data_IF_458056667354
#
_entry.id   IF_458056667354
#
_cell.length_a   1.000
_cell.length_b   1.000
_cell.length_c   1.000
_cell.angle_alpha   90.00
_cell.angle_beta   90.00
_cell.angle_gamma   90.00
#
_symmetry.space_group_name_H-M   'P 1'
#
loop_
_entity.id
_entity.type
_entity.pdbx_description
1 polymer ?
#
# COMPACT_ATOMS: atom_id res chain seq x y z
N UNK A 1 -2.95 3.19 -9.50
CA UNK A 1 -2.70 3.91 -8.23
C UNK A 1 -3.75 5.09 -7.85
N UNK A 2 -4.14 5.38 -7.12
CA UNK A 2 -4.34 6.73 -6.97
C UNK A 2 -4.15 7.02 -4.90
N UNK A 3 -3.30 8.65 -4.96
CA UNK A 3 -3.26 8.91 -3.91
C UNK A 3 -3.74 9.50 -3.24
N UNK A 4 -4.80 10.02 -3.64
CA UNK A 4 -5.95 10.89 -3.58
C UNK A 4 -4.93 12.58 -2.86
N UNK A 5 -3.64 12.82 -3.16
CA UNK A 5 -3.16 13.88 -2.62
C UNK A 5 -1.68 14.71 -3.54
N UNK A 6 -1.25 15.64 -3.63
CA UNK A 6 -0.53 16.40 -4.44
C UNK A 6 0.59 15.95 -4.55
N UNK A 7 0.85 15.00 -3.46
CA UNK A 7 2.30 14.33 -3.65
C UNK A 7 2.18 12.67 -3.09
N UNK A 8 3.38 11.98 -3.83
CA UNK A 8 2.84 10.73 -2.88
C UNK A 8 2.47 10.38 -1.89
N UNK A 9 1.66 9.61 -1.51
CA UNK A 9 0.62 9.93 0.01
C UNK A 9 1.84 8.61 0.73
N UNK A 10 2.23 8.71 1.57
CA UNK A 10 2.76 7.36 2.63
C UNK A 10 2.41 7.57 4.01
N UNK A 11 2.31 6.31 4.87
CA UNK A 11 2.10 6.02 6.22
C UNK A 11 1.88 7.41 7.23
N UNK A 12 2.93 8.51 6.81
CA UNK A 12 3.15 9.35 7.63
C UNK A 12 2.39 11.04 7.16
N UNK A 13 2.11 10.66 5.49
CA UNK A 13 1.42 12.00 5.05
C UNK A 13 0.18 11.50 3.87
N UNK A 14 -1.03 11.86 4.89
CA UNK A 14 -2.72 11.29 4.04
C UNK A 14 -3.27 12.42 3.95
N UNK A 15 -2.55 13.62 3.77
CA UNK A 15 -3.55 15.05 3.39
C UNK A 15 -3.66 14.84 1.98
N UNK A 16 -5.05 15.13 1.85
CA UNK A 16 -5.84 15.48 0.62
C UNK A 16 -5.11 16.29 -0.16
N UNK A 17 -5.66 16.94 -1.30
CA UNK A 17 -5.29 18.09 -2.38
C UNK A 17 -5.01 19.20 -1.88
N UNK A 18 -4.75 20.48 -1.97
CA UNK A 18 -4.80 21.36 -1.49
C UNK A 18 -6.21 21.99 -1.99
N UNK A 19 -6.45 21.96 -3.02
CA UNK A 19 -8.34 22.24 -3.79
C UNK A 19 -8.84 21.96 -3.10
N UNK A 20 -8.71 20.38 -2.04
CA UNK A 20 -10.04 19.70 -1.27
C UNK A 20 -9.36 20.17 0.38
N UNK A 21 -8.43 20.78 1.03
CA UNK A 21 -7.93 21.15 2.10
C UNK A 21 -8.64 21.77 3.39
N UNK A 22 -9.65 22.38 2.65
CA UNK A 22 -11.07 23.03 3.60
C UNK A 22 -12.59 21.96 3.18
N UNK A 23 -12.26 21.11 2.67
CA UNK A 23 -13.57 20.65 2.87
C UNK A 23 -13.42 19.72 4.20
N UNK A 24 -15.08 19.72 4.26
CA UNK A 24 -15.67 18.31 5.14
C UNK A 24 -15.66 16.73 5.13
N UNK A 25 -15.81 15.82 5.59
CA UNK A 25 -15.66 14.83 5.34
C UNK A 25 -17.01 13.91 4.39
N UNK A 26 -18.33 14.73 4.39
CA UNK A 26 -18.81 14.61 3.10
C UNK A 26 -18.22 14.60 1.76
N UNK A 27 -17.79 16.13 1.72
CA UNK A 27 -16.99 17.14 0.71
C UNK A 27 -15.93 15.81 -0.11
N UNK A 28 -15.24 15.55 0.80
CA UNK A 28 -13.88 13.99 1.01
C UNK A 28 -14.74 13.51 0.12
N UNK A 29 -16.13 12.71 0.99
CA UNK A 29 -15.77 11.27 0.30
C UNK A 29 -16.86 11.65 -1.19
N UNK A 30 -17.19 12.55 -1.79
CA UNK A 30 -17.37 12.89 -3.21
C UNK A 30 -16.45 13.38 -3.78
N UNK A 31 -15.71 13.87 -3.03
CA UNK A 31 -14.28 14.08 -4.27
C UNK A 31 -13.92 13.12 -4.42
N UNK A 32 -13.21 12.05 -3.55
CA UNK A 32 -12.78 10.76 -3.98
C UNK A 32 -13.86 9.95 -4.78
N UNK A 33 -15.25 9.82 -4.38
CA UNK A 33 -15.56 9.12 -5.54
C UNK A 33 -15.43 10.22 -7.43
N UNK A 34 -15.95 11.14 -7.34
CA UNK A 34 -15.54 11.90 -8.76
C UNK A 34 -14.01 12.05 -9.13
N UNK A 35 -12.99 12.37 -8.57
CA UNK A 35 -11.84 12.23 -8.85
C UNK A 35 -11.41 10.57 -9.67
N UNK A 36 -11.87 9.79 -8.73
CA UNK A 36 -11.63 8.42 -9.26
C UNK A 36 -12.41 8.38 -10.54
N UNK A 37 -13.77 8.32 -10.46
CA UNK A 37 -14.64 8.46 -11.72
C UNK A 37 -13.99 9.36 -13.06
N UNK A 38 -13.31 10.67 -13.07
CA UNK A 38 -12.93 11.23 -13.60
C UNK A 38 -11.93 10.29 -14.35
N UNK A 39 -11.05 10.21 -13.57
CA UNK A 39 -9.89 9.55 -14.40
C UNK A 39 -10.06 8.13 -14.94
N UNK A 40 -11.22 7.30 -14.66
CA UNK A 40 -11.30 6.22 -15.40
C UNK A 40 -12.16 6.05 -16.30
N UNK A 41 -12.98 6.98 -16.44
CA UNK A 41 -13.92 7.61 -17.78
C UNK A 41 -12.72 8.15 -18.95
N UNK A 42 -11.88 9.16 -18.67
CA UNK A 42 -10.45 9.66 -19.21
C UNK A 42 -9.73 8.27 -19.76
N UNK A 43 -9.05 7.04 -18.90
CA UNK A 43 -8.81 6.18 -19.51
C UNK A 43 -9.48 5.17 -20.66
N UNK A 44 -11.01 5.05 -20.04
CA UNK A 44 -12.15 4.17 -20.79
C UNK A 44 -12.40 5.23 -22.09
N UNK A 45 -12.27 6.32 -22.35
CA UNK A 45 -11.99 6.77 -24.18
C UNK A 45 -10.95 7.02 -24.49
N UNK A 46 -9.96 6.02 -23.75
CA UNK A 46 -8.39 5.91 -24.69
C UNK A 46 -8.62 4.47 -25.32
N UNK A 47 -9.40 3.50 -24.43
CA UNK A 47 -9.42 1.97 -24.64
C UNK A 47 -8.04 1.62 -23.48
N UNK A 48 -7.89 2.44 -22.73
CA UNK A 48 -6.65 2.00 -21.56
C UNK A 48 -7.37 1.71 -19.83
N UNK A 49 -8.49 1.10 -19.78
CA UNK A 49 -8.80 0.88 -18.90
C UNK A 49 -7.71 -0.54 -17.74
N UNK A 50 -7.66 -0.24 -16.73
CA UNK A 50 -6.84 -0.60 -16.06
C UNK A 50 -6.98 -2.23 -15.76
N UNK A 51 -6.57 -3.02 -15.65
CA UNK A 51 -7.07 -5.17 -15.32
C UNK A 51 -7.16 -4.16 -13.26
N UNK A 52 -6.52 -3.56 -12.75
CA UNK A 52 -6.86 -3.09 -11.60
C UNK A 52 -6.31 -1.84 -11.11
N UNK A 53 -7.34 -1.42 -10.08
CA UNK A 53 -7.49 -0.08 -9.21
C UNK A 53 -6.67 -0.30 -7.90
N UNK A 54 -5.84 0.45 -7.58
CA UNK A 54 -5.90 0.71 -6.07
C UNK A 54 -5.96 1.57 -5.57
N UNK A 55 -6.79 1.89 -4.50
CA UNK A 55 -7.93 2.96 -3.84
C UNK A 55 -7.04 3.56 -3.02
N UNK A 56 -6.57 4.07 -2.67
CA UNK A 56 -5.47 4.93 -1.88
C UNK A 56 -4.31 4.06 -1.86
N UNK A 57 -2.86 4.83 -1.23
CA UNK A 57 -1.31 4.31 -1.18
C UNK A 57 -1.19 4.10 0.10
N UNK A 58 -0.81 3.15 0.90
CA UNK A 58 -0.36 2.89 2.55
C UNK A 58 -1.20 3.53 3.02
N UNK A 59 -1.84 3.12 3.39
CA UNK A 59 -3.21 3.44 4.14
C UNK A 59 -3.03 2.52 5.32
N UNK A 60 -2.72 2.88 6.12
CA UNK A 60 -2.05 2.08 7.15
C UNK A 60 -2.86 2.79 8.33
N UNK A 61 -2.35 4.62 8.01
CA UNK A 61 -3.31 5.13 8.85
C UNK A 61 -3.87 6.27 8.58
N UNK A 62 -4.85 5.56 7.64
CA UNK A 62 -5.81 6.46 7.19
C UNK A 62 -5.60 6.98 5.67
N UNK A 63 -6.56 7.85 5.46
CA UNK A 63 -6.31 8.79 4.58
C UNK A 63 -7.21 9.91 4.71
N UNK A 64 -7.42 11.09 3.55
CA UNK A 64 -7.98 12.27 3.74
C UNK A 64 -7.45 13.24 4.95
N UNK A 65 -6.35 13.12 5.46
CA UNK A 65 -6.76 13.96 7.14
C UNK A 65 -6.47 14.99 6.96
N UNK A 66 -7.27 15.49 8.44
CA UNK A 66 -7.74 14.77 9.60
C UNK A 66 -8.72 14.12 9.41
N UNK A 67 -9.85 13.80 8.37
CA UNK A 67 -10.99 13.23 8.89
C UNK A 67 -11.07 11.90 8.34
N UNK A 68 -9.74 11.50 8.04
CA UNK A 68 -9.90 9.70 7.78
C UNK A 68 -8.64 9.47 8.48
N UNK A 69 -8.33 10.16 9.89
CA UNK A 69 -7.23 9.08 10.58
C UNK A 69 -7.33 7.89 11.01
N UNK A 70 -6.41 7.04 11.64
CA UNK A 70 -6.99 5.68 12.10
C UNK A 70 -7.89 5.87 13.00
N UNK A 71 -7.49 6.57 13.96
CA UNK A 71 -9.11 6.88 15.19
C UNK A 71 -10.25 7.26 14.29
N UNK A 72 -10.44 7.30 13.39
CA UNK A 72 -11.57 7.19 12.79
C UNK A 72 -11.92 6.31 11.53
N UNK A 73 -12.29 5.20 11.95
CA UNK A 73 -12.02 3.96 10.64
C UNK A 73 -13.43 4.31 9.97
N UNK A 74 -14.46 4.64 10.44
CA UNK A 74 -15.92 5.23 9.82
C UNK A 74 -15.98 5.98 8.52
N UNK A 75 -15.17 7.34 8.37
CA UNK A 75 -14.73 7.89 7.88
C UNK A 75 -13.44 7.55 6.78
N UNK A 76 -12.60 6.76 7.29
CA UNK A 76 -11.58 5.87 6.64
C UNK A 76 -12.72 4.93 5.62
N UNK A 77 -13.09 3.96 5.65
CA UNK A 77 -14.32 3.33 5.21
C UNK A 77 -15.20 4.33 4.16
N UNK A 78 -15.59 5.07 4.68
CA UNK A 78 -16.34 5.75 4.01
C UNK A 78 -15.53 6.45 2.27
N UNK A 79 -14.46 6.52 2.62
CA UNK A 79 -13.52 7.43 1.72
C UNK A 79 -13.14 6.20 0.29
N UNK A 80 -12.75 5.44 1.12
CA UNK A 80 -12.42 3.94 0.22
C UNK A 80 -13.61 3.22 -0.72
N UNK A 81 -14.99 3.18 0.05
CA UNK A 81 -15.54 3.03 -0.20
C UNK A 81 -16.55 3.77 -1.79
N UNK A 82 -16.32 5.19 -1.59
CA UNK A 82 -16.54 5.75 -2.50
C UNK A 82 -15.84 5.92 -3.90
N UNK A 83 -13.97 5.80 -3.25
CA UNK A 83 -13.24 4.95 -4.73
C UNK A 83 -13.49 3.77 -5.11
N UNK A 84 -13.95 2.67 -4.41
CA UNK A 84 -14.24 1.43 -4.84
C UNK A 84 -15.82 1.54 -5.95
N UNK A 85 -16.57 2.10 -5.14
CA UNK A 85 -18.04 2.77 -5.97
C UNK A 85 -17.96 3.07 -7.51
N UNK A 86 -17.04 4.27 -7.52
CA UNK A 86 -16.56 5.00 -8.65
C UNK A 86 -15.71 3.89 -9.87
N UNK A 87 -14.98 2.79 -8.85
CA UNK A 87 -14.29 1.84 -10.16
C UNK A 87 -15.68 0.82 -10.28
N UNK A 88 -16.44 0.18 -9.28
CA UNK A 88 -17.20 -0.60 -10.11
C UNK A 88 -18.37 -0.09 -11.33
N UNK A 89 -18.82 1.27 -10.73
CA UNK A 89 -19.15 1.73 -11.91
C UNK A 89 -18.73 1.70 -13.47
N UNK A 90 -17.12 2.72 -13.33
CA UNK A 90 -16.83 2.92 -14.68
C UNK A 90 -16.28 1.73 -15.30
N UNK A 91 -15.45 0.72 -14.52
CA UNK A 91 -14.95 -0.28 -14.85
C UNK A 91 -14.96 -1.72 -14.38
N UNK A 92 -16.32 -2.36 -13.79
CA UNK A 92 -16.62 -3.26 -13.20
C UNK A 92 -15.81 -4.45 -13.73
N UNK A 93 -14.98 -4.77 -14.43
CA UNK A 93 -14.24 -5.93 -14.73
C UNK A 93 -12.75 -5.63 -13.83
N UNK A 94 -12.38 -4.43 -13.70
CA UNK A 94 -11.26 -3.99 -12.62
C UNK A 94 -11.38 -4.45 -11.84
N UNK A 95 -10.22 -5.16 -11.00
CA UNK A 95 -9.70 -5.92 -9.61
C UNK A 95 -9.78 -4.33 -9.10
N UNK A 96 -10.16 -4.34 -6.86
CA UNK A 96 -9.80 -3.06 -6.54
C UNK A 96 -8.91 -3.96 -5.26
N UNK A 97 -7.99 -3.20 -5.78
CA UNK A 97 -6.49 -3.17 -4.55
C UNK A 97 -6.63 -2.47 -2.81
N UNK A 98 -6.77 -2.63 -2.02
CA UNK A 98 -6.42 -2.00 -0.77
C UNK A 98 -5.14 -2.59 -0.25
N UNK A 99 -3.99 -0.99 0.15
CA UNK A 99 -2.54 -1.68 0.45
C UNK A 99 -2.27 -0.88 1.49
N UNK A 100 -1.36 -1.64 2.31
CA UNK A 100 -1.07 -1.36 3.22
C UNK A 100 0.34 -1.63 3.42
N UNK A 101 1.29 -0.43 4.25
CA UNK A 101 2.56 -0.53 4.68
C UNK A 101 3.07 -1.66 5.64
N UNK A 102 2.45 -2.84 5.92
CA UNK A 102 2.31 -3.17 7.30
C UNK A 102 2.60 -4.81 6.40
N UNK A 103 3.34 -5.43 5.67
CA UNK A 103 3.90 -6.02 5.49
C UNK A 103 4.11 -7.96 6.13
N UNK A 104 5.16 -7.11 7.19
CA UNK A 104 5.25 -8.16 8.21
C UNK A 104 4.67 -8.47 9.50
N UNK A 105 3.70 -7.30 9.64
CA UNK A 105 2.99 -7.13 10.75
C UNK A 105 1.19 -7.70 10.51
N UNK A 106 1.41 -9.16 11.11
CA UNK A 106 -0.14 -9.16 10.94
C UNK A 106 -1.00 -8.77 11.72
N UNK A 107 -0.60 -8.48 12.99
CA UNK A 107 -0.91 -7.92 14.27
C UNK A 107 -2.06 -6.83 13.28
N UNK A 108 -1.18 -5.72 12.85
CA UNK A 108 -1.44 -4.25 12.34
C UNK A 108 -2.59 -5.01 11.28
N UNK A 109 -1.44 -5.73 10.54
CA UNK A 109 -2.71 -5.51 8.93
C UNK A 109 -4.34 -6.26 9.43
N UNK A 110 -3.86 -7.70 10.65
CA UNK A 110 -5.58 -7.93 11.04
C UNK A 110 -6.25 -6.89 11.42
N UNK A 111 -6.31 -5.89 12.34
CA UNK A 111 -6.63 -5.04 12.96
C UNK A 111 -7.53 -3.84 11.87
N UNK A 112 -6.59 -3.61 10.94
CA UNK A 112 -6.79 -2.77 9.95
C UNK A 112 -8.36 -3.72 9.30
N UNK A 113 -7.42 -4.20 8.54
CA UNK A 113 -9.14 -5.42 7.84
C UNK A 113 -10.18 -5.81 8.33
N UNK A 114 -10.30 -6.05 9.84
CA UNK A 114 -11.26 -6.79 10.25
C UNK A 114 -11.93 -5.37 10.95
N UNK A 115 -11.35 -4.12 11.32
CA UNK A 115 -11.96 -3.01 11.14
C UNK A 115 -12.98 -2.18 9.76
N UNK A 116 -12.50 -2.38 8.87
CA UNK A 116 -12.84 -1.80 7.04
C UNK A 116 -13.93 -3.09 6.99
N UNK A 117 -13.53 -4.06 6.69
CA UNK A 117 -14.61 -5.10 6.22
C UNK A 117 -16.06 -5.05 6.82
N UNK A 118 -15.89 -4.79 7.92
CA UNK A 118 -17.29 -4.40 8.70
C UNK A 118 -17.99 -3.10 8.16
N UNK A 119 -17.43 -2.16 7.76
CA UNK A 119 -17.96 -0.99 7.26
C UNK A 119 -17.95 -0.64 5.76
N UNK A 120 -16.99 -1.00 4.86
CA UNK A 120 -16.57 -0.90 3.87
C UNK A 120 -17.30 -1.67 2.67
N UNK A 121 -17.44 -1.26 1.84
CA UNK A 121 -17.43 -1.95 0.25
C UNK A 121 -16.35 -3.14 0.39
N UNK A 122 -16.73 -4.20 -0.44
CA UNK A 122 -16.00 -5.00 -0.60
C UNK A 122 -14.78 -4.81 -2.09
N UNK A 123 -13.63 -5.53 -1.92
CA UNK A 123 -12.30 -5.48 -2.66
C UNK A 123 -11.92 -6.41 -2.93
N UNK A 124 -10.78 -6.77 -3.90
CA UNK A 124 -10.37 -7.64 -4.68
C UNK A 124 -9.10 -8.27 -3.94
N UNK A 125 -8.20 -7.25 -3.32
CA UNK A 125 -6.93 -7.48 -3.50
C UNK A 125 -6.18 -7.05 -2.09
N UNK A 126 -5.68 -7.64 -1.61
CA UNK A 126 -4.69 -6.99 -0.43
C UNK A 126 -3.24 -6.69 -0.86
N UNK A 127 -3.14 -5.47 -1.47
CA UNK A 127 -1.64 -5.00 -1.10
C UNK A 127 -0.65 -4.34 -0.46
N UNK A 128 0.68 -5.64 -0.12
CA UNK A 128 1.51 -4.92 1.37
C UNK A 128 2.38 -4.31 0.61
N UNK A 129 2.97 -3.53 1.15
CA UNK A 129 4.43 -3.23 0.85
C UNK A 129 5.43 -3.36 2.00
N UNK A 130 6.37 -3.94 1.46
CA UNK A 130 7.21 -4.84 2.15
C UNK A 130 8.95 -4.43 2.08
N UNK A 131 9.74 -3.52 2.84
CA UNK A 131 10.74 -3.26 2.97
C UNK A 131 11.45 -3.98 4.29
N UNK A 132 12.41 -5.18 3.92
CA UNK A 132 13.11 -5.85 5.24
C UNK A 132 13.60 -5.02 5.88
N UNK A 133 14.12 -3.57 5.93
CA UNK A 133 14.70 -2.95 6.98
C UNK A 133 13.41 -2.24 8.01
N UNK A 134 12.55 -2.50 7.77
CA UNK A 134 11.22 -1.60 8.67
C UNK A 134 10.37 -2.95 9.22
N UNK A 135 9.82 -3.99 8.36
CA UNK A 135 8.51 -4.57 8.13
C UNK A 135 8.88 -6.19 8.53
N UNK A 136 10.21 -6.43 9.44
CA UNK A 136 10.37 -7.93 9.65
C UNK A 136 11.06 -8.58 8.47
N UNK A 137 11.18 -9.90 9.25
CA UNK A 137 11.74 -11.06 8.09
C UNK A 137 10.74 -11.57 7.01
N UNK A 138 11.61 -12.05 6.09
CA UNK A 138 10.96 -12.88 4.98
C UNK A 138 9.65 -14.24 5.60
N UNK A 139 9.58 -14.43 6.73
CA UNK A 139 8.75 -15.93 7.56
C UNK A 139 7.60 -14.67 8.09
N UNK A 140 7.96 -13.22 8.32
CA UNK A 140 6.79 -12.86 9.18
C UNK A 140 6.05 -12.48 7.69
N UNK A 141 6.47 -11.93 6.67
CA UNK A 141 5.63 -11.53 5.51
C UNK A 141 5.00 -12.80 5.31
N UNK A 142 6.17 -13.86 5.10
CA UNK A 142 5.25 -15.02 4.80
C UNK A 142 3.96 -15.54 5.99
N UNK A 143 3.72 -15.88 6.84
CA UNK A 143 3.07 -15.60 7.67
C UNK A 143 1.44 -14.68 7.60
N UNK A 144 2.32 -13.40 7.17
CA UNK A 144 0.86 -12.50 7.28
C UNK A 144 0.44 -12.64 5.97
N UNK A 145 0.99 -12.98 4.83
CA UNK A 145 0.85 -13.47 3.80
C UNK A 145 -0.55 -14.41 3.24
N UNK A 146 -0.07 -15.40 4.04
CA UNK A 146 -0.84 -16.57 4.36
C UNK A 146 -2.12 -16.50 5.13
N UNK A 147 -2.27 -15.88 6.19
CA UNK A 147 -3.37 -15.59 7.31
C UNK A 147 -4.06 -14.77 6.25
N UNK A 148 -3.40 -13.51 5.87
CA UNK A 148 -4.63 -12.27 5.50
C UNK A 148 -5.24 -13.24 4.22
N UNK A 149 -4.31 -14.04 3.36
CA UNK A 149 -5.55 -14.59 2.42
C UNK A 149 -6.32 -15.83 2.21
N UNK A 150 -6.31 -16.30 3.81
CA UNK A 150 -7.35 -17.34 4.39
C UNK A 150 -8.50 -16.54 5.21
N UNK A 151 -7.75 -15.84 5.92
CA UNK A 151 -8.94 -14.92 6.95
C UNK A 151 -9.92 -14.59 5.75
N UNK A 152 -9.38 -13.63 5.02
CA UNK A 152 -10.32 -12.69 3.93
C UNK A 152 -10.52 -13.05 3.01
N UNK A 153 -10.17 -14.44 1.95
CA UNK A 153 -10.50 -15.21 1.15
C UNK A 153 -10.16 -14.10 -0.29
N UNK A 154 -9.09 -13.29 0.31
CA UNK A 154 -9.04 -12.55 -1.23
C UNK A 154 -6.89 -12.98 -1.39
N UNK A 155 -7.02 -12.33 -2.87
CA UNK A 155 -5.27 -11.67 -3.36
C UNK A 155 -4.74 -11.31 -2.66
N UNK A 156 -3.42 -11.35 -2.73
CA UNK A 156 -2.27 -11.15 -1.93
C UNK A 156 -1.49 -10.58 -3.42
N UNK A 157 -1.00 -9.34 -3.04
CA UNK A 157 0.39 -8.71 -3.94
C UNK A 157 0.85 -7.96 -3.05
N UNK A 158 2.79 -8.16 -3.33
CA UNK A 158 3.62 -7.33 -2.69
C UNK A 158 3.49 -6.08 -3.73
N UNK A 159 3.07 -5.03 -3.28
CA UNK A 159 2.69 -3.89 -4.13
C UNK A 159 4.10 -2.86 -4.07
N UNK A 160 5.06 -3.05 -3.12
CA UNK A 160 6.50 -2.70 -2.80
C UNK A 160 7.15 -3.32 -2.19
N UNK A 161 8.34 -3.66 -2.65
CA UNK A 161 9.27 -4.06 -2.13
C UNK A 161 10.53 -3.35 -2.30
N UNK A 162 11.94 -3.36 -1.55
CA UNK A 162 12.49 -2.86 -1.92
C UNK A 162 13.85 -3.66 -1.21
N UNK A 163 15.36 -3.55 -1.44
CA UNK A 163 16.27 -3.86 -0.69
C UNK A 163 17.97 -3.82 -1.46
N UNK A 164 18.48 -2.98 -0.84
CA UNK A 164 19.89 -1.82 -1.14
C UNK A 164 20.57 -3.09 -1.59
N UNK A 165 21.25 -3.22 -2.98
CA UNK A 165 22.24 -3.91 -3.23
C UNK A 165 23.85 -3.16 -3.59
N UNK A 166 24.11 -2.78 -2.54
CA UNK A 166 25.18 -2.07 -1.81
C UNK A 166 25.46 -0.90 -0.48
N UNK A 167 26.38 -1.03 -0.06
CA UNK A 167 26.51 -0.51 1.21
C UNK A 167 27.37 1.14 1.03
N UNK A 168 27.00 1.54 -0.05
CA UNK A 168 27.89 2.94 -0.63
C UNK A 168 26.96 4.39 -0.54
N UNK A 169 25.48 3.97 -0.22
CA UNK A 169 25.23 4.90 -0.22
C UNK A 169 24.84 5.49 1.55
N UNK A 170 25.35 4.53 2.19
CA UNK A 170 25.21 4.81 3.83
C UNK A 170 26.90 5.98 4.08
N UNK A 171 28.02 5.54 3.37
CA UNK A 171 29.02 6.25 3.27
C UNK A 171 28.63 8.10 2.99
N UNK A 172 27.92 8.22 2.07
CA UNK A 172 27.22 9.11 1.29
C UNK A 172 26.31 9.71 2.03
N UNK A 173 25.69 9.51 2.84
CA UNK A 173 24.27 9.72 3.61
C UNK A 173 24.44 11.02 4.76
N UNK A 174 26.00 10.82 5.31
CA UNK A 174 25.97 12.26 6.31
C UNK A 174 26.42 13.29 5.34
N UNK A 175 26.91 13.29 4.33
CA UNK A 175 27.02 14.78 3.26
C UNK A 175 25.95 15.22 3.31
N UNK A 176 24.81 14.31 2.83
CA UNK A 176 23.34 15.03 2.80
C UNK A 176 22.32 15.40 3.74
N UNK A 177 21.88 16.87 3.22
CA UNK A 177 21.01 17.36 4.22
C UNK A 177 19.68 16.34 4.79
N UNK A 178 19.57 16.60 6.20
CA UNK A 178 18.16 16.19 6.89
C UNK A 178 16.72 15.81 5.87
N UNK A 179 16.99 17.01 5.06
CA UNK A 179 15.78 16.72 3.75
C UNK A 179 15.83 15.74 3.24
N UNK A 180 16.94 15.20 2.75
CA UNK A 180 17.67 14.62 1.56
C UNK A 180 17.57 13.33 2.35
N UNK A 181 17.80 12.56 3.29
CA UNK A 181 17.53 11.75 4.11
C UNK A 181 16.70 11.03 4.11
N UNK A 182 15.14 11.91 4.34
CA UNK A 182 13.86 11.54 4.22
C UNK A 182 14.05 10.26 3.53
N UNK A 183 13.13 9.07 3.98
CA UNK A 183 12.80 7.74 3.31
C UNK A 183 13.80 7.27 2.71
N UNK A 184 15.21 7.60 3.00
CA UNK A 184 16.45 6.53 2.42
C UNK A 184 16.69 5.91 3.80
N UNK A 185 16.42 4.29 3.39
CA UNK A 185 16.55 3.05 4.12
C UNK A 185 18.29 2.92 3.87
N UNK A 186 19.01 4.26 4.16
CA UNK A 186 20.77 3.76 4.47
C UNK A 186 21.03 4.27 5.65
N UNK A 187 20.60 4.05 6.78
CA UNK A 187 20.93 3.56 8.54
C UNK A 187 21.90 2.38 8.17
N UNK A 188 23.12 2.48 8.81
CA UNK A 188 23.77 1.48 8.61
C UNK A 188 23.10 0.72 9.81
N UNK A 189 22.74 0.73 10.98
CA UNK A 189 21.95 -0.29 11.87
C UNK A 189 20.32 -1.14 11.30
N UNK A 190 19.80 -0.65 10.36
CA UNK A 190 18.91 -0.66 9.07
C UNK A 190 19.48 -1.78 8.21
N UNK A 191 20.61 -1.62 7.79
CA UNK A 191 21.57 -3.21 7.03
C UNK A 191 21.60 -4.36 7.94
N UNK A 192 21.75 -3.64 9.17
CA UNK A 192 21.76 -5.22 10.12
C UNK A 192 20.81 -6.26 10.43
N UNK A 193 19.36 -5.45 10.17
CA UNK A 193 18.30 -6.14 9.92
C UNK A 193 18.06 -6.52 9.06
N UNK A 194 18.60 -6.69 7.87
CA UNK A 194 18.26 -7.42 6.87
C UNK A 194 19.13 -8.63 6.90
N UNK A 195 18.46 -9.88 6.48
CA UNK A 195 18.88 -11.46 6.48
C UNK A 195 19.96 -11.53 5.44
N UNK A 196 19.71 -11.15 4.53
CA UNK A 196 20.81 -10.85 3.45
C UNK A 196 21.69 -9.55 2.77
N UNK A 197 22.66 -9.93 2.58
CA UNK A 197 23.84 -9.33 2.05
C UNK A 197 23.45 -7.95 1.52
N UNK A 198 24.16 -6.90 1.40
CA UNK A 198 23.26 -5.79 0.78
C UNK A 198 24.69 -5.21 -0.86
N UNK A 199 24.57 -6.50 -1.32
CA UNK A 199 25.22 -6.88 -2.78
C UNK A 199 24.66 -7.12 -3.76
N UNK A 200 24.53 -7.28 -5.21
CA UNK A 200 23.61 -7.28 -5.99
C UNK A 200 23.16 -9.12 -6.23
N UNK A 201 23.95 -10.35 -5.88
CA UNK A 201 23.69 -11.87 -5.47
C UNK A 201 22.88 -11.64 -4.38
N UNK A 202 23.11 -10.66 -3.07
CA UNK A 202 22.06 -10.57 -2.19
C UNK A 202 21.00 -9.99 -1.97
N UNK A 203 20.71 -9.18 -2.92
CA UNK A 203 19.52 -8.54 -3.48
C UNK A 203 18.87 -9.23 -4.17
N UNK A 204 19.02 -10.04 -5.45
CA UNK A 204 18.42 -11.14 -5.98
C UNK A 204 18.38 -12.13 -5.41
N UNK A 205 18.86 -13.13 -4.30
CA UNK A 205 18.63 -14.14 -3.39
C UNK A 205 17.19 -13.69 -2.68
N UNK A 206 17.35 -12.22 -2.32
CA UNK A 206 16.14 -11.74 -1.41
C UNK A 206 15.07 -11.62 -2.42
N UNK A 207 14.90 -11.32 -3.73
CA UNK A 207 14.34 -10.80 -4.46
C UNK A 207 13.77 -12.10 -4.88
N UNK A 208 14.30 -13.36 -5.22
CA UNK A 208 13.74 -14.49 -5.96
C UNK A 208 13.17 -15.24 -4.39
N UNK A 209 13.54 -15.01 -3.55
CA UNK A 209 12.98 -15.27 -2.25
C UNK A 209 11.16 -15.18 -1.87
N UNK A 210 11.33 -13.67 -1.86
CA UNK A 210 9.81 -13.36 -2.19
C UNK A 210 8.69 -13.27 -3.04
N UNK A 211 9.65 -13.57 -4.14
CA UNK A 211 8.68 -14.58 -5.35
C UNK A 211 8.81 -15.85 -4.66
N UNK A 212 9.26 -16.76 -4.58
CA UNK A 212 8.83 -18.07 -4.04
C UNK A 212 7.89 -18.09 -2.60
N UNK A 213 7.90 -16.83 -2.33
CA UNK A 213 7.04 -16.99 -0.99
C UNK A 213 5.52 -16.75 -1.36
N UNK A 214 5.63 -15.74 -2.33
CA UNK A 214 4.20 -15.19 -2.81
C UNK A 214 3.55 -16.33 -3.80
N UNK A 215 4.13 -17.06 -4.63
CA UNK A 215 4.13 -18.52 -5.34
C UNK A 215 3.42 -19.38 -4.11
N UNK A 216 3.96 -19.52 -2.90
CA UNK A 216 3.60 -20.27 -2.42
C UNK A 216 2.37 -20.16 -1.13
N UNK A 217 1.90 -18.95 -1.36
CA UNK A 217 0.18 -18.19 -0.47
C UNK A 217 -0.56 -19.20 -1.18
N UNK A 218 -1.31 -19.61 -0.24
CA UNK A 218 -2.48 -20.78 0.17
C UNK A 218 -3.52 -19.96 -1.16
N UNK A 219 -4.29 -22.00 -1.71
CA UNK A 219 -5.10 -21.24 -2.95
C UNK A 219 -4.68 -20.57 -4.50
N UNK A 220 -3.65 -20.91 -4.63
CA UNK A 220 -2.75 -20.43 -5.15
C UNK A 220 -3.38 -18.25 -4.85
N UNK A 221 -3.13 -17.78 -4.39
CA UNK A 221 -4.33 -15.94 -3.86
C UNK A 221 -2.65 -15.35 -3.99
N UNK A 222 -1.71 -15.83 -3.94
CA UNK A 222 -0.27 -15.10 -4.25
C UNK A 222 -0.20 -14.40 -5.77
N UNK A 223 0.05 -13.38 -6.23
CA UNK A 223 -0.55 -12.89 -7.39
C UNK A 223 0.92 -12.16 -7.87
N UNK A 224 1.21 -11.66 -7.27
CA UNK A 224 2.63 -10.57 -7.66
C UNK A 224 3.73 -9.93 -5.84
#
# INVERSE_FOLDING_TARGET
DLHYSDFWADPGKQFPPKEWAYADADALEKHVYDYTKDVLLKLKRLDLLPEMVQVGNEITNGLMWPHGKWDNVDNIARFISAGIRAVREVSPDSRVMLHLDCGGNNARCREWFDAYVQRGEDFDVIGLSYYPFWHGTIDDLTNNMNDLSQRYQKDVIVAEVSMGFTMEDYADREKLAPKERKGMATKPHLAEAVEYPMTPEGQAAFMQKVMERIAQVPDGRGKG
#
